data_IF_685533487059
#
_entry.id   IF_685533487059
#
_cell.length_a   1.000
_cell.length_b   1.000
_cell.length_c   1.000
_cell.angle_alpha   90.00
_cell.angle_beta   90.00
_cell.angle_gamma   90.00
#
_symmetry.space_group_name_H-M   'P 1'
#
loop_
_entity.id
_entity.type
_entity.pdbx_description
1 polymer ?
#
# COMPACT_ATOMS: atom_id res chain seq x y z
N UNK A 1 8.55 -2.24 0.55
CA UNK A 1 8.64 -1.29 2.20
C UNK A 1 9.89 -1.66 2.71
N UNK A 2 9.97 -0.37 3.85
CA UNK A 2 11.48 -0.52 4.86
C UNK A 2 10.50 -1.26 6.37
N UNK A 3 9.66 0.13 6.65
CA UNK A 3 8.86 0.33 7.58
C UNK A 3 9.87 0.55 9.00
N UNK A 4 10.27 -0.73 9.72
CA UNK A 4 11.67 -0.61 11.32
C UNK A 4 12.30 -1.78 10.35
N UNK A 5 12.22 -2.56 9.12
CA UNK A 5 13.23 -3.25 9.08
C UNK A 5 13.03 -4.39 9.18
N UNK A 6 12.00 -5.38 10.12
CA UNK A 6 11.74 -6.62 10.28
C UNK A 6 12.35 -7.44 9.31
N UNK A 7 11.42 -7.38 8.47
CA UNK A 7 11.35 -8.44 6.69
C UNK A 7 13.35 -8.13 6.16
N UNK A 8 13.44 -6.79 6.04
CA UNK A 8 14.57 -6.85 5.41
C UNK A 8 15.46 -7.16 6.39
N UNK A 9 15.84 -7.36 7.77
CA UNK A 9 16.81 -7.83 8.67
C UNK A 9 16.89 -9.51 7.99
N UNK A 10 15.59 -10.02 7.77
CA UNK A 10 15.73 -11.40 7.86
C UNK A 10 16.03 -12.01 6.50
N UNK A 11 15.69 -11.02 5.84
CA UNK A 11 16.00 -11.45 4.24
C UNK A 11 17.57 -11.25 4.07
N UNK A 12 18.43 -10.63 4.45
CA UNK A 12 19.55 -10.09 4.53
C UNK A 12 20.36 -11.26 5.43
N UNK A 13 19.84 -12.10 6.41
CA UNK A 13 20.67 -13.13 7.10
C UNK A 13 20.04 -14.34 6.85
N UNK A 14 19.64 -14.36 5.32
CA UNK A 14 19.65 -15.73 4.21
C UNK A 14 19.96 -15.31 3.12
N UNK A 15 20.45 -14.17 2.81
CA UNK A 15 20.73 -13.46 1.46
C UNK A 15 22.33 -14.26 1.36
N UNK A 16 22.82 -14.34 0.23
CA UNK A 16 24.70 -14.16 0.22
C UNK A 16 25.31 -13.16 0.47
N UNK A 17 26.34 -13.21 0.20
CA UNK A 17 27.47 -11.66 0.68
C UNK A 17 27.38 -10.87 -0.30
N UNK A 18 27.29 -11.25 -1.62
CA UNK A 18 27.82 -10.27 -2.86
C UNK A 18 25.84 -9.92 -2.92
N UNK A 19 25.25 -10.40 -2.72
CA UNK A 19 23.88 -9.80 -2.96
C UNK A 19 23.87 -8.25 -2.45
N UNK A 20 22.82 -7.54 -3.33
CA UNK A 20 22.42 -6.47 -2.70
C UNK A 20 20.59 -6.24 -2.45
N UNK A 21 20.56 -5.87 -1.60
CA UNK A 21 19.04 -5.82 -1.44
C UNK A 21 19.20 -3.63 -0.99
N UNK A 22 17.64 -3.50 -1.80
CA UNK A 22 17.46 -2.07 -2.22
C UNK A 22 16.00 -1.86 -1.41
N UNK A 23 16.12 -1.44 -0.21
CA UNK A 23 14.57 -0.76 0.40
C UNK A 23 14.06 1.00 0.53
N UNK A 24 13.01 0.46 0.27
CA UNK A 24 12.01 1.76 -0.49
C UNK A 24 11.54 2.35 0.85
N UNK A 25 11.41 3.50 1.42
CA UNK A 25 10.43 3.86 1.85
C UNK A 25 9.58 5.70 1.85
N UNK A 26 8.48 5.79 2.05
CA UNK A 26 8.08 7.16 1.63
C UNK A 26 8.45 8.09 3.54
N UNK A 27 8.29 7.16 3.89
CA UNK A 27 8.71 8.07 5.43
C UNK A 27 9.49 8.21 6.19
N UNK A 28 10.01 9.75 6.15
CA UNK A 28 12.05 10.42 6.60
C UNK A 28 11.94 9.38 8.06
N UNK A 29 11.19 8.83 8.73
CA UNK A 29 11.73 8.53 10.27
C UNK A 29 11.93 6.88 9.78
N UNK A 30 11.20 6.26 8.71
CA UNK A 30 11.67 4.83 8.49
C UNK A 30 12.99 4.72 7.64
N UNK A 31 13.42 5.83 6.78
CA UNK A 31 14.16 6.19 6.23
C UNK A 31 15.59 5.95 6.60
N UNK A 32 15.05 6.74 8.29
CA UNK A 32 16.91 7.25 8.77
C UNK A 32 17.03 5.62 9.40
N UNK A 33 15.79 4.85 9.72
CA UNK A 33 16.37 3.57 10.64
C UNK A 33 17.41 2.49 9.39
N UNK A 34 16.78 3.07 7.89
CA UNK A 34 17.35 2.43 6.94
C UNK A 34 18.74 2.53 6.90
N UNK A 35 18.78 4.02 6.91
CA UNK A 35 20.30 4.08 7.17
C UNK A 35 20.94 3.78 8.16
N UNK A 36 20.68 3.81 9.20
CA UNK A 36 21.65 2.74 10.20
C UNK A 36 21.41 1.49 9.98
N UNK A 37 20.87 0.63 9.37
CA UNK A 37 20.65 -0.49 8.57
C UNK A 37 21.93 -0.56 7.62
N UNK A 38 22.11 0.36 6.63
CA UNK A 38 22.73 0.18 5.80
C UNK A 38 24.20 0.85 6.12
N UNK A 39 24.66 1.65 6.80
CA UNK A 39 25.61 1.90 7.67
C UNK A 39 26.29 0.22 8.52
N UNK A 40 25.84 -0.17 8.58
CA UNK A 40 26.06 -1.20 9.79
C UNK A 40 26.43 -2.44 8.09
N UNK A 41 25.67 -2.82 7.36
CA UNK A 41 25.13 -3.87 6.01
C UNK A 41 25.61 -3.20 4.71
N UNK A 42 27.19 -3.37 4.16
CA UNK A 42 27.45 -2.71 2.87
C UNK A 42 25.89 -3.76 1.55
N UNK A 43 25.59 -4.47 2.14
CA UNK A 43 24.42 -4.97 0.64
C UNK A 43 23.43 -4.08 0.75
N UNK A 44 22.92 -2.90 1.71
CA UNK A 44 22.11 -2.47 1.78
C UNK A 44 22.13 -1.29 0.99
N UNK A 45 21.12 -1.09 0.16
CA UNK A 45 20.77 0.31 -0.51
C UNK A 45 19.49 1.46 0.06
N UNK A 46 19.25 2.27 0.15
CA UNK A 46 17.89 2.90 0.62
C UNK A 46 17.99 4.16 -0.39
N UNK A 47 16.67 4.03 -0.90
CA UNK A 47 15.69 5.04 -1.92
C UNK A 47 14.74 5.64 -0.61
N UNK A 48 14.72 6.87 -0.54
CA UNK A 48 13.43 7.67 -0.26
C UNK A 48 12.57 8.01 -0.94
N UNK A 49 11.78 7.22 -1.80
CA UNK A 49 10.90 7.50 -2.12
C UNK A 49 9.60 6.63 -2.31
N UNK A 50 7.95 6.36 -3.17
CA UNK A 50 7.63 5.76 -3.25
C UNK A 50 8.31 4.44 -4.06
N UNK A 51 7.67 2.95 -3.63
CA UNK A 51 7.81 2.00 -4.46
C UNK A 51 7.64 1.96 -6.21
N UNK A 52 6.51 2.70 -6.21
CA UNK A 52 6.12 3.27 -7.66
C UNK A 52 6.93 3.61 -8.42
N UNK A 53 8.22 4.48 -7.69
CA UNK A 53 9.01 4.98 -8.69
C UNK A 53 10.25 3.59 -9.18
N UNK A 54 10.11 2.06 -8.66
CA UNK A 54 10.96 1.07 -8.40
C UNK A 54 11.80 1.57 -9.99
N UNK A 55 11.01 1.19 -11.30
CA UNK A 55 12.37 1.37 -12.39
C UNK A 55 13.25 2.47 -12.47
N UNK A 56 12.40 3.59 -12.59
CA UNK A 56 13.51 4.69 -12.53
C UNK A 56 14.69 4.73 -11.17
N UNK A 57 14.16 4.43 -10.13
CA UNK A 57 15.27 4.31 -9.14
C UNK A 57 16.38 3.12 -9.23
N UNK A 58 15.58 2.31 -9.82
CA UNK A 58 16.29 0.86 -10.12
C UNK A 58 17.66 1.13 -11.39
N UNK A 59 17.09 1.95 -12.02
CA UNK A 59 17.90 2.38 -13.52
C UNK A 59 18.99 3.33 -13.20
N UNK A 60 18.39 4.63 -12.35
CA UNK A 60 19.69 5.31 -11.83
C UNK A 60 20.45 4.83 -10.77
N UNK A 61 20.79 3.14 -10.31
CA UNK A 61 21.55 2.16 -9.84
C UNK A 61 22.20 1.59 -11.35
N UNK A 62 21.81 1.33 -12.73
CA UNK A 62 22.80 0.81 -13.35
C UNK A 62 21.94 -0.77 -13.52
N UNK A 63 20.71 -0.95 -12.33
CA UNK A 63 20.05 -2.04 -12.39
C UNK A 63 18.78 -2.11 -13.17
N UNK A 64 19.33 -3.64 -14.21
CA UNK A 64 17.96 -3.15 -15.19
C UNK A 64 16.73 -4.72 -14.58
N UNK A 65 17.12 -5.58 -13.47
CA UNK A 65 16.66 -6.38 -13.24
C UNK A 65 17.25 -7.18 -11.94
N UNK A 66 15.96 -7.56 -10.92
CA UNK A 66 15.93 -8.46 -9.95
C UNK A 66 15.77 -9.70 -9.49
N UNK A 67 16.02 -10.52 -8.87
CA UNK A 67 15.96 -12.00 -8.24
C UNK A 67 14.88 -11.70 -7.56
N UNK A 68 14.39 -10.52 -7.26
CA UNK A 68 13.04 -10.68 -6.48
C UNK A 68 12.11 -9.31 -5.82
N UNK A 69 10.73 -9.57 -6.19
CA UNK A 69 10.53 -8.18 -5.19
C UNK A 69 9.72 -8.59 -4.21
N UNK A 70 9.64 -7.30 -2.84
CA UNK A 70 8.52 -7.58 -1.74
C UNK A 70 8.28 -6.49 -1.63
N UNK A 71 7.06 -6.68 -1.51
CA UNK A 71 5.89 -5.42 -0.68
C UNK A 71 5.28 -5.48 0.45
N UNK A 72 5.38 -4.59 1.53
CA UNK A 72 4.87 -4.67 2.38
C UNK A 72 3.73 -3.85 2.79
N UNK A 73 2.58 -3.45 2.44
CA UNK A 73 1.74 -2.45 1.88
C UNK A 73 0.80 -2.52 3.69
N UNK A 74 0.24 -0.85 3.24
CA UNK A 74 -0.05 0.05 4.30
C UNK A 74 0.94 0.87 5.51
N UNK A 75 0.39 1.03 6.34
CA UNK A 75 0.95 1.83 7.60
C UNK A 75 1.93 0.60 9.26
N UNK A 76 2.86 1.68 9.19
CA UNK A 76 3.85 0.78 10.17
C UNK A 76 3.50 1.08 11.19
N UNK A 77 3.42 0.11 12.22
CA UNK A 77 3.30 0.10 13.54
C UNK A 77 3.70 1.50 14.55
N UNK A 78 5.11 2.22 14.84
CA UNK A 78 4.73 3.42 14.62
C UNK A 78 4.05 4.68 14.28
N UNK A 79 3.74 4.49 13.15
CA UNK A 79 3.15 5.51 12.33
C UNK A 79 1.56 5.62 13.06
N UNK A 80 1.00 4.19 13.53
CA UNK A 80 -0.30 4.24 13.95
C UNK A 80 -0.24 4.58 15.51
N UNK A 81 1.00 4.04 16.47
CA UNK A 81 1.00 4.06 17.66
C UNK A 81 1.62 6.00 18.20
N UNK A 82 1.80 6.97 16.83
CA UNK A 82 2.26 8.03 17.26
C UNK A 82 1.09 8.77 16.38
N UNK A 83 0.29 9.30 17.72
CA UNK A 83 -0.42 10.69 17.38
C UNK A 83 -0.84 11.62 16.79
N UNK A 84 0.65 12.11 16.76
CA UNK A 84 1.22 13.19 15.89
C UNK A 84 1.13 12.93 14.59
N UNK A 85 1.08 12.07 14.08
CA UNK A 85 0.65 11.39 12.78
C UNK A 85 -0.54 11.41 12.06
N UNK A 86 -1.29 11.46 13.06
CA UNK A 86 -2.90 11.77 12.72
C UNK A 86 -3.13 10.15 12.08
N UNK A 87 -2.61 9.24 12.10
CA UNK A 87 -2.88 7.95 10.69
C UNK A 87 -4.21 7.22 12.26
N UNK A 88 -4.42 7.74 13.16
CA UNK A 88 -5.25 6.84 14.22
C UNK A 88 -5.98 7.78 15.14
N UNK A 89 -7.36 7.58 15.61
CA UNK A 89 -7.99 8.41 16.42
C UNK A 89 -8.18 8.22 18.05
N UNK A 90 -7.47 6.52 17.63
CA UNK A 90 -7.10 6.12 19.76
C UNK A 90 -6.29 7.03 20.51
N UNK A 91 -5.57 8.04 19.74
CA UNK A 91 -4.62 9.58 21.03
C UNK A 91 -5.03 10.47 19.71
N UNK A 92 -5.04 11.64 20.58
CA UNK A 92 -5.78 12.64 19.95
C UNK A 92 -4.46 13.48 19.32
N UNK A 93 -4.21 13.95 17.97
CA UNK A 93 -2.91 14.58 17.48
C UNK A 93 -3.64 15.42 15.87
N UNK A 94 -2.85 15.75 15.71
CA UNK A 94 -2.95 16.65 14.41
C UNK A 94 -3.59 15.65 13.06
N UNK A 95 -4.52 16.33 11.71
CA UNK A 95 -4.94 15.53 10.97
C UNK A 95 -4.04 15.66 9.95
N UNK A 96 -3.20 14.57 10.12
CA UNK A 96 -1.87 14.50 8.73
C UNK A 96 -2.20 13.48 8.01
N UNK A 97 -2.20 12.33 8.75
CA UNK A 97 -2.24 11.05 7.39
C UNK A 97 -0.79 11.11 7.03
N UNK A 98 -0.16 11.99 6.51
CA UNK A 98 1.07 11.86 5.67
C UNK A 98 2.00 10.52 5.63
N UNK A 99 2.12 10.03 4.54
CA UNK A 99 3.43 9.06 5.11
C UNK A 99 4.68 9.54 5.15
N UNK A 100 5.27 10.63 3.78
CA UNK A 100 5.87 11.32 3.53
C UNK A 100 5.44 12.91 3.93
N UNK A 101 5.89 13.03 5.50
CA UNK A 101 5.92 14.25 5.89
C UNK A 101 6.50 15.64 5.87
N UNK A 102 7.20 15.37 4.48
CA UNK A 102 8.48 16.15 3.75
C UNK A 102 7.53 17.16 3.14
N UNK A 103 6.98 16.21 2.11
CA UNK A 103 6.39 16.96 0.91
C UNK A 103 4.36 16.52 0.76
N UNK A 104 4.15 17.26 0.13
CA UNK A 104 2.37 17.15 -0.23
C UNK A 104 1.49 18.07 1.17
N UNK A 105 0.51 18.09 0.96
CA UNK A 105 -0.40 17.99 1.60
C UNK A 105 -1.13 17.23 2.94
N UNK A 106 -1.46 17.59 3.92
CA UNK A 106 -2.21 16.82 5.24
C UNK A 106 -3.45 16.62 5.01
N UNK A 107 -4.02 15.93 5.57
CA UNK A 107 -5.57 15.60 5.34
C UNK A 107 -6.47 16.73 5.92
N UNK A 108 -5.87 17.80 6.79
CA UNK A 108 -6.25 18.62 7.04
C UNK A 108 -6.56 20.26 6.14
N UNK A 109 -5.65 19.79 5.37
CA UNK A 109 -5.22 21.00 4.58
C UNK A 109 -5.91 20.75 3.60
N UNK A 110 -6.09 19.39 3.39
CA UNK A 110 -6.82 18.82 2.19
C UNK A 110 -8.44 19.17 2.28
N UNK A 111 -9.01 18.89 3.44
CA UNK A 111 -10.30 18.86 4.02
C UNK A 111 -10.68 20.56 3.99
N UNK A 112 -9.69 21.37 4.02
CA UNK A 112 -9.90 22.62 4.09
C UNK A 112 -10.44 22.94 2.79
N UNK A 113 -10.24 22.47 1.31
CA UNK A 113 -10.20 22.96 0.49
C UNK A 113 -10.80 21.99 -0.90
N UNK A 114 -11.13 20.35 -0.56
CA UNK A 114 -12.11 19.89 -1.00
C UNK A 114 -13.59 20.25 -0.91
N UNK A 115 -14.50 19.76 -1.84
CA UNK A 115 -15.77 19.83 -2.21
C UNK A 115 -16.61 18.84 -0.99
N UNK A 116 -17.34 18.91 -0.44
CA UNK A 116 -18.11 17.54 0.04
C UNK A 116 -18.86 16.64 -0.99
N UNK A 117 -19.28 16.56 -1.99
CA UNK A 117 -19.24 16.03 -3.28
C UNK A 117 -17.75 14.67 -3.77
N UNK A 118 -16.51 15.63 -3.77
CA UNK A 118 -15.30 15.19 -3.87
C UNK A 118 -15.21 13.97 -2.23
N UNK A 119 -15.14 14.60 -1.62
CA UNK A 119 -14.81 14.10 -0.22
C UNK A 119 -15.96 12.90 0.35
N UNK A 120 -16.97 13.03 -0.63
CA UNK A 120 -17.73 12.45 -0.17
C UNK A 120 -17.67 10.53 -1.13
N UNK A 121 -17.09 10.77 -2.05
CA UNK A 121 -16.85 9.95 -3.34
C UNK A 121 -15.43 9.17 -2.65
N UNK A 122 -14.37 10.21 -2.33
CA UNK A 122 -12.79 9.06 -1.85
C UNK A 122 -13.60 8.91 -0.50
N UNK A 123 -14.94 8.83 0.13
CA UNK A 123 -14.92 7.69 1.39
C UNK A 123 -15.35 6.90 1.29
N UNK A 124 -16.36 7.07 -0.34
CA UNK A 124 -17.32 5.83 -0.80
C UNK A 124 -15.98 4.66 -1.21
N UNK A 125 -15.41 5.17 -2.11
CA UNK A 125 -14.34 4.74 -3.16
C UNK A 125 -13.33 3.71 -2.80
N UNK A 126 -11.90 4.72 -1.50
CA UNK A 126 -11.64 3.96 -0.60
C UNK A 126 -11.57 3.63 0.50
N UNK A 127 -12.96 3.50 1.36
CA UNK A 127 -13.12 3.58 2.62
C UNK A 127 -14.16 2.49 2.88
N UNK A 128 -15.20 2.60 1.39
CA UNK A 128 -16.20 1.44 0.78
C UNK A 128 -17.47 1.66 2.11
N UNK A 129 -17.44 2.98 2.37
CA UNK A 129 -18.19 3.55 2.84
C UNK A 129 -19.49 3.96 2.66
N UNK A 130 -20.65 3.02 2.88
CA UNK A 130 -22.05 3.49 2.59
C UNK A 130 -22.65 5.23 3.21
N UNK A 131 -22.53 5.60 4.02
CA UNK A 131 -23.25 6.93 4.33
C UNK A 131 -22.36 7.89 4.06
N UNK A 132 -21.39 8.02 2.54
CA UNK A 132 -20.09 8.68 2.62
C UNK A 132 -20.41 9.90 2.10
N UNK A 133 -22.34 10.51 1.53
CA UNK A 133 -22.10 11.70 1.36
C UNK A 133 -23.07 12.29 2.68
N UNK A 134 -23.51 11.73 4.02
CA UNK A 134 -23.72 12.06 5.12
C UNK A 134 -22.94 12.52 5.89
N UNK A 135 -21.67 11.32 5.82
CA UNK A 135 -20.64 11.89 6.62
C UNK A 135 -19.62 13.28 5.71
N UNK A 136 -19.56 13.11 4.89
CA UNK A 136 -18.85 14.37 3.95
C UNK A 136 -19.37 15.34 4.51
N UNK A 137 -21.01 15.59 4.58
CA UNK A 137 -21.51 16.74 4.98
C UNK A 137 -21.29 17.33 6.53
N UNK A 138 -21.57 16.15 7.41
CA UNK A 138 -20.99 16.64 8.35
C UNK A 138 -19.69 16.94 9.02
N UNK A 139 -18.55 16.32 8.36
CA UNK A 139 -16.97 16.71 8.41
C UNK A 139 -16.44 18.22 8.08
N UNK A 140 -17.76 18.72 6.54
CA UNK A 140 -17.92 20.10 6.17
C UNK A 140 -18.34 20.63 7.10
N UNK A 141 -18.75 20.45 7.97
CA UNK A 141 -19.55 21.39 8.66
C UNK A 141 -18.62 21.49 10.16
N UNK A 142 -17.45 21.27 9.96
CA UNK A 142 -17.17 21.26 11.18
C UNK A 142 -15.65 22.95 11.27
N UNK A 143 -15.43 23.61 11.97
CA UNK A 143 -14.84 24.79 12.09
C UNK A 143 -13.48 24.96 11.69
N UNK A 144 -12.78 24.03 12.18
CA UNK A 144 -11.28 23.67 11.89
C UNK A 144 -10.84 21.83 12.26
N UNK A 145 -9.92 21.37 11.29
CA UNK A 145 -9.95 20.18 11.44
C UNK A 145 -7.91 19.63 12.02
N UNK A 146 -8.23 20.37 13.09
CA UNK A 146 -7.02 20.12 14.15
C UNK A 146 -6.63 18.90 14.80
N UNK A 147 -8.27 18.28 15.41
CA UNK A 147 -8.11 16.95 16.23
C UNK A 147 -8.66 15.92 15.90
N UNK A 148 -7.85 14.51 15.65
CA UNK A 148 -8.03 13.42 15.29
C UNK A 148 -9.35 13.11 16.32
N UNK A 149 -9.35 13.12 17.12
CA UNK A 149 -10.53 12.85 17.70
C UNK A 149 -11.97 13.64 17.58
N UNK A 150 -11.87 14.65 17.76
CA UNK A 150 -12.89 15.70 16.90
C UNK A 150 -13.37 15.86 15.80
N UNK A 151 -12.76 14.54 14.87
CA UNK A 151 -12.79 14.14 13.26
C UNK A 151 -13.41 13.05 13.35
N UNK A 152 -12.98 11.85 14.09
CA UNK A 152 -13.31 10.83 14.68
C UNK A 152 -15.08 11.01 15.52
N UNK A 153 -15.35 11.87 16.05
CA UNK A 153 -16.44 11.52 16.63
C UNK A 153 -17.58 12.04 15.71
N UNK A 154 -17.26 13.73 14.91
CA UNK A 154 -18.21 13.86 13.78
C UNK A 154 -18.58 12.96 13.04
N UNK A 155 -17.56 11.97 12.58
CA UNK A 155 -17.51 11.10 11.32
C UNK A 155 -19.05 10.28 12.48
N UNK A 156 -18.38 9.64 14.17
CA UNK A 156 -19.32 8.76 14.44
C UNK A 156 -20.77 8.93 14.91
N UNK A 157 -21.47 10.37 14.97
CA UNK A 157 -22.74 11.12 14.87
C UNK A 157 -23.04 10.76 13.66
N UNK A 158 -22.29 11.34 12.88
CA UNK A 158 -22.98 11.01 11.59
C UNK A 158 -23.21 9.72 11.26
N UNK A 159 -22.95 8.67 10.79
CA UNK A 159 -23.05 7.43 11.11
C UNK A 159 -24.36 6.63 11.77
N UNK A 160 -25.82 6.48 10.44
CA UNK A 160 -26.96 5.93 11.12
C UNK A 160 -26.46 4.82 12.17
N UNK A 161 -26.33 4.19 11.41
CA UNK A 161 -25.75 2.36 12.22
C UNK A 161 -24.51 2.16 12.38
N UNK A 162 -24.09 1.59 13.74
CA UNK A 162 -22.53 1.11 13.88
C UNK A 162 -22.12 0.06 13.75
N UNK A 163 -21.82 -0.99 13.51
CA UNK A 163 -21.46 -2.63 14.33
C UNK A 163 -20.43 -1.97 15.30
N UNK A 164 -21.07 -2.80 16.58
CA UNK A 164 -20.08 -3.07 17.60
C UNK A 164 -19.13 -3.67 17.38
N UNK A 165 -17.95 -3.13 17.68
CA UNK A 165 -16.46 -3.77 17.92
C UNK A 165 -15.83 -3.08 16.59
N UNK A 166 -16.64 -2.40 15.48
CA UNK A 166 -15.90 -1.79 14.55
C UNK A 166 -15.72 -0.09 14.92
N UNK A 167 -15.23 0.29 15.38
CA UNK A 167 -15.08 2.19 15.21
C UNK A 167 -16.18 3.01 13.97
N UNK A 168 -17.07 3.21 13.89
CA UNK A 168 -17.56 4.06 12.53
C UNK A 168 -15.94 4.87 11.37
N UNK A 169 -15.46 5.71 12.83
CA UNK A 169 -14.56 6.26 11.83
C UNK A 169 -13.60 5.56 10.96
N UNK A 170 -13.40 4.63 11.20
CA UNK A 170 -12.31 3.41 11.00
C UNK A 170 -12.14 3.42 9.37
N UNK A 171 -13.40 3.38 8.73
CA UNK A 171 -13.75 3.65 6.92
C UNK A 171 -13.07 4.71 6.81
N UNK A 172 -13.55 5.90 6.94
CA UNK A 172 -13.43 7.39 6.23
C UNK A 172 -11.79 8.02 6.62
N UNK A 173 -10.84 7.19 8.01
CA UNK A 173 -9.83 7.71 8.19
C UNK A 173 -8.49 6.43 7.17
N UNK A 174 -9.52 5.66 7.03
CA UNK A 174 -8.77 4.70 5.46
C UNK A 174 -9.20 5.07 4.82
N UNK A 175 -10.19 5.80 4.16
CA UNK A 175 -10.08 6.45 2.82
C UNK A 175 -9.37 7.78 2.96
N UNK A 176 -9.25 8.90 4.08
CA UNK A 176 -8.25 9.95 3.52
C UNK A 176 -6.85 9.88 3.51
N UNK A 177 -6.70 8.34 4.54
CA UNK A 177 -4.77 7.98 4.38
C UNK A 177 -4.52 7.53 2.97
N UNK A 178 -5.48 6.29 2.07
CA UNK A 178 -5.48 6.11 1.20
C UNK A 178 -5.32 6.90 0.05
N UNK A 179 -6.28 7.69 0.29
CA UNK A 179 -6.30 9.07 -1.02
C UNK A 179 -4.84 10.38 -0.79
N UNK A 180 -4.18 10.57 0.51
CA UNK A 180 -3.66 11.65 0.80
C UNK A 180 -2.13 10.99 0.04
N UNK A 181 -1.96 10.15 0.55
CA UNK A 181 -0.89 9.24 0.32
C UNK A 181 -0.80 8.24 -1.09
N UNK A 182 -1.90 8.50 -2.09
CA UNK A 182 -1.97 7.91 -3.11
C UNK A 182 -1.43 5.86 -3.27
N UNK A 183 -2.19 5.35 -2.07
CA UNK A 183 -1.70 4.23 -1.94
C UNK A 183 -2.31 2.91 -2.78
N UNK A 184 -3.14 3.14 -3.21
CA UNK A 184 -3.60 2.23 -4.16
C UNK A 184 -2.87 2.51 -5.39
N UNK A 185 -3.06 4.10 -6.33
CA UNK A 185 -1.72 4.22 -7.11
C UNK A 185 -0.79 3.36 -7.16
N UNK A 186 0.06 3.75 -6.45
CA UNK A 186 1.49 3.09 -6.27
C UNK A 186 1.45 1.33 -6.02
N UNK A 187 0.68 1.13 -5.98
CA UNK A 187 0.28 -0.54 -5.97
C UNK A 187 0.17 -0.68 -7.34
N UNK A 188 -0.59 -0.21 -8.29
CA UNK A 188 -0.93 -0.57 -9.45
C UNK A 188 0.49 -0.52 -9.88
N UNK A 189 0.94 1.04 -9.61
CA UNK A 189 2.15 0.99 -11.02
C UNK A 189 3.59 -0.09 -10.05
N UNK A 190 3.25 -0.09 -8.70
CA UNK A 190 4.36 -1.27 -8.51
C UNK A 190 4.34 -3.03 -9.08
N UNK A 191 2.89 -3.14 -9.41
CA UNK A 191 2.88 -4.55 -9.70
C UNK A 191 2.73 -4.64 -11.41
N UNK A 192 2.47 -3.69 -12.51
CA UNK A 192 2.93 -3.22 -13.95
C UNK A 192 4.56 -3.43 -13.53
N UNK A 193 5.41 -2.14 -13.07
CA UNK A 193 6.80 -2.24 -13.15
C UNK A 193 7.35 -3.64 -12.73
N UNK A 194 6.56 -4.70 -11.91
CA UNK A 194 7.50 -5.76 -11.41
C UNK A 194 7.61 -7.17 -12.83
N UNK A 195 6.67 -6.63 -13.86
CA UNK A 195 6.72 -7.65 -14.95
C UNK A 195 8.26 -7.63 -15.32
N UNK A 196 8.68 -6.18 -16.08
CA UNK A 196 9.59 -6.12 -16.88
C UNK A 196 10.64 -6.48 -15.88
N UNK A 197 10.98 -6.16 -14.43
CA UNK A 197 11.87 -6.04 -13.71
C UNK A 197 12.16 -7.03 -13.23
N UNK A 198 11.24 -8.11 -13.21
CA UNK A 198 11.39 -9.33 -12.33
C UNK A 198 12.46 -10.15 -13.60
N UNK A 199 13.35 -10.98 -13.31
CA UNK A 199 14.17 -11.78 -13.68
C UNK A 199 13.56 -12.86 -14.15
N UNK A 200 13.63 -13.95 -14.95
CA UNK A 200 12.49 -14.93 -15.13
C UNK A 200 13.23 -15.80 -13.81
N UNK A 201 12.22 -16.94 -13.47
CA UNK A 201 12.08 -17.67 -12.00
C UNK A 201 11.80 -15.90 -10.90
N UNK A 202 12.38 -15.24 -10.93
CA UNK A 202 12.23 -14.14 -9.91
C UNK A 202 10.89 -13.86 -9.34
N UNK A 203 11.18 -13.63 -7.97
CA UNK A 203 9.69 -13.72 -7.07
C UNK A 203 8.50 -12.54 -6.64
N UNK A 204 7.74 -12.19 -7.07
CA UNK A 204 6.87 -11.39 -6.58
C UNK A 204 6.15 -11.79 -5.28
N UNK A 205 6.79 -11.20 -3.91
CA UNK A 205 5.41 -11.30 -2.53
C UNK A 205 5.22 -10.29 -2.75
N UNK A 206 3.79 -9.95 -2.26
CA UNK A 206 3.12 -8.64 -1.54
C UNK A 206 2.00 -8.89 -0.51
N UNK A 207 2.24 -8.20 0.26
CA UNK A 207 1.68 -8.37 1.88
C UNK A 207 0.27 -7.46 1.92
N UNK A 208 -0.75 -7.67 1.77
CA UNK A 208 -1.75 -6.31 2.37
C UNK A 208 -2.44 -6.96 3.36
N UNK A 209 -3.29 -5.65 3.81
CA UNK A 209 -3.63 -5.79 5.13
C UNK A 209 -5.67 -5.41 5.18
N UNK A 210 -5.87 -4.96 3.59
CA UNK A 210 -7.12 -4.62 3.75
C UNK A 210 -7.74 -5.11 2.14
N UNK A 211 -9.28 -5.09 2.24
CA UNK A 211 -9.79 -5.28 0.41
C UNK A 211 -9.41 -4.73 -0.21
N UNK A 212 -9.00 -3.97 -0.38
CA UNK A 212 -8.98 -2.92 -1.79
C UNK A 212 -7.57 -3.37 -2.28
N UNK A 213 -6.28 -3.19 -1.54
CA UNK A 213 -5.24 -3.58 -1.47
C UNK A 213 -5.07 -5.44 -1.88
N UNK A 214 -5.84 -6.27 -1.63
CA UNK A 214 -6.01 -7.78 -1.97
C UNK A 214 -6.59 -7.66 -3.05
N UNK A 215 -7.13 -7.24 -3.12
CA UNK A 215 -8.50 -7.03 -4.96
C UNK A 215 -7.42 -7.08 -5.97
N UNK A 216 -6.93 -5.62 -6.52
CA UNK A 216 -5.66 -5.40 -6.37
C UNK A 216 -4.61 -5.98 -7.11
N UNK A 217 -4.13 -7.05 -6.24
CA UNK A 217 -2.80 -7.93 -6.35
C UNK A 217 -3.77 -8.83 -7.01
N UNK A 218 -4.96 -9.57 -6.42
CA UNK A 218 -5.74 -10.66 -6.98
C UNK A 218 -5.66 -10.33 -8.68
N UNK A 219 -6.25 -9.21 -8.38
CA UNK A 219 -7.08 -8.93 -10.12
C UNK A 219 -5.53 -8.51 -10.95
N UNK A 220 -4.78 -8.18 -10.60
CA UNK A 220 -3.44 -8.38 -11.04
C UNK A 220 -2.68 -9.96 -11.55
N UNK A 221 -2.92 -10.62 -10.56
CA UNK A 221 -2.00 -11.91 -10.61
C UNK A 221 -2.85 -12.41 -11.46
N UNK A 222 -4.15 -12.56 -11.38
CA UNK A 222 -4.84 -13.41 -12.18
C UNK A 222 -4.93 -12.92 -13.55
N UNK A 223 -4.98 -11.73 -14.34
CA UNK A 223 -4.61 -11.33 -15.39
C UNK A 223 -3.27 -11.96 -15.93
N UNK A 224 -2.33 -11.85 -15.50
CA UNK A 224 -1.28 -12.06 -15.96
C UNK A 224 -0.68 -13.39 -15.75
N UNK A 225 -1.64 -14.33 -14.61
CA UNK A 225 -1.00 -16.12 -14.76
C UNK A 225 -1.85 -16.87 -15.22
N UNK A 226 -3.32 -15.93 -15.74
CA UNK A 226 -4.35 -17.09 -16.40
C UNK A 226 -4.61 -16.27 -18.02
N UNK A 227 -3.98 -14.83 -18.23
CA UNK A 227 -4.41 -14.51 -19.69
C UNK A 227 -5.49 -13.91 -19.63
N UNK A 228 -6.23 -14.13 -18.76
CA UNK A 228 -7.73 -13.46 -18.62
C UNK A 228 -7.97 -12.18 -18.40
N UNK A 229 -8.25 -11.10 -19.19
CA UNK A 229 -8.20 -9.89 -19.22
C UNK A 229 -9.82 -9.31 -19.15
N UNK A 230 -10.01 -8.81 -18.51
CA UNK A 230 -11.88 -8.11 -18.45
C UNK A 230 -12.05 -7.69 -19.33
N UNK A 231 -11.35 -6.91 -20.31
CA UNK A 231 -11.69 -6.32 -21.90
C UNK A 231 -11.49 -7.32 -22.52
N UNK A 232 -11.15 -8.40 -22.78
CA UNK A 232 -11.25 -9.61 -23.37
C UNK A 232 -12.64 -10.59 -23.26
N UNK A 233 -13.21 -10.70 -21.97
CA UNK A 233 -14.61 -11.30 -21.54
C UNK A 233 -15.58 -10.99 -22.84
N UNK A 234 -15.89 -10.09 -23.35
CA UNK A 234 -17.25 -9.96 -24.24
C UNK A 234 -16.30 -10.54 -25.92
N UNK A 235 -15.25 -10.63 -25.83
CA UNK A 235 -14.85 -10.78 -27.16
C UNK A 235 -15.14 -12.15 -27.60
N UNK A 236 -15.78 -12.08 -29.23
CA UNK A 236 -16.39 -13.65 -29.18
C UNK A 236 -14.75 -14.74 -29.83
N UNK A 237 -13.58 -14.09 -29.52
CA UNK A 237 -12.28 -14.67 -29.96
C UNK A 237 -11.75 -13.56 -28.98
N UNK A 238 -11.19 -14.07 -27.90
CA UNK A 238 -10.34 -13.50 -26.96
C UNK A 238 -8.80 -13.99 -27.81
N UNK A 239 -8.01 -12.49 -27.74
CA UNK A 239 -6.36 -12.91 -27.62
C UNK A 239 -5.68 -13.78 -27.01
N UNK A 240 -4.76 -14.39 -27.48
CA UNK A 240 -3.76 -15.36 -26.76
C UNK A 240 -2.85 -14.04 -25.95
N UNK A 241 -2.93 -13.83 -24.34
CA UNK A 241 -2.29 -12.92 -23.89
C UNK A 241 -0.98 -13.84 -23.11
N UNK A 242 0.07 -12.90 -22.83
CA UNK A 242 0.80 -13.70 -22.34
C UNK A 242 0.53 -14.05 -20.61
N UNK A 243 1.13 -14.72 -20.32
CA UNK A 243 0.87 -15.09 -18.76
C UNK A 243 2.82 -15.01 -17.84
N UNK A 244 2.29 -13.67 -17.80
CA UNK A 244 4.05 -13.77 -16.73
C UNK A 244 4.42 -14.11 -15.57
N UNK A 245 3.21 -14.40 -15.28
CA UNK A 245 3.58 -15.03 -13.87
C UNK A 245 2.79 -16.62 -13.76
N UNK A 246 3.22 -17.39 -12.68
CA UNK A 246 2.67 -18.22 -12.33
C UNK A 246 1.57 -18.79 -11.76
N UNK A 247 0.98 -19.50 -11.36
CA UNK A 247 -0.62 -19.65 -10.56
C UNK A 247 -0.10 -19.15 -8.93
N UNK A 248 -0.73 -17.67 -8.94
CA UNK A 248 -0.51 -17.43 -7.38
C UNK A 248 -0.86 -18.23 -6.59
N UNK A 249 0.31 -18.14 -5.58
CA UNK A 249 -0.44 -18.81 -3.96
C UNK A 249 -0.86 -17.46 -3.15
N UNK A 250 -1.42 -17.85 -2.20
CA UNK A 250 -2.36 -16.86 -1.13
C UNK A 250 -1.90 -17.49 0.13
N UNK A 251 -1.43 -16.84 1.17
CA UNK A 251 -0.96 -17.42 2.24
C UNK A 251 -1.62 -16.49 3.72
N UNK A 252 -2.21 -16.96 4.77
CA UNK A 252 -2.71 -15.87 5.60
C UNK A 252 -1.94 -16.31 6.61
N UNK A 253 -1.99 -15.26 8.04
CA UNK A 253 -1.15 -15.37 9.19
C UNK A 253 -1.53 -16.41 9.70
N UNK A 254 -0.86 -17.29 10.82
CA UNK A 254 -1.00 -18.84 11.48
C UNK A 254 -1.40 -17.62 13.06
N UNK A 255 -1.65 -18.76 13.72
CA UNK A 255 -2.81 -18.54 14.78
C UNK A 255 -1.97 -18.18 15.59
N UNK A 256 -0.28 -18.71 15.85
CA UNK A 256 0.63 -18.09 16.49
C UNK A 256 1.02 -17.03 16.41
N UNK A 257 1.35 -16.45 14.79
CA UNK A 257 1.50 -15.40 14.90
C UNK A 257 0.41 -13.88 15.14
N UNK A 258 -0.70 -14.23 14.63
CA UNK A 258 -1.85 -13.51 15.41
C UNK A 258 -2.02 -13.17 16.91
N UNK A 259 -1.42 -14.20 17.56
CA UNK A 259 -0.93 -13.96 18.98
C UNK A 259 -0.24 -13.42 19.49
N UNK A 260 1.13 -13.39 18.85
CA UNK A 260 2.46 -12.65 18.94
C UNK A 260 2.21 -10.88 18.24
N UNK A 261 0.88 -10.81 16.83
CA UNK A 261 0.85 -9.37 16.75
C UNK A 261 -0.28 -9.91 16.27
N UNK A 262 -1.54 -9.06 16.96
CA UNK A 262 -2.72 -8.94 16.59
C UNK A 262 -3.17 -8.31 15.07
N UNK A 263 -1.93 -7.52 14.91
CA UNK A 263 -2.10 -6.61 13.96
C UNK A 263 -2.23 -7.55 12.14
N UNK A 264 -1.20 -8.39 12.46
CA UNK A 264 -1.38 -9.26 11.35
C UNK A 264 -2.50 -10.18 11.25
N UNK A 265 -3.35 -9.81 11.57
CA UNK A 265 -4.92 -10.91 11.66
C UNK A 265 -5.40 -10.51 10.07
N UNK A 266 -5.69 -9.78 9.64
CA UNK A 266 -5.48 -9.07 8.40
C UNK A 266 -4.68 -9.42 7.29
N UNK A 267 -3.72 -9.62 7.67
CA UNK A 267 -2.73 -9.94 6.55
C UNK A 267 -2.96 -10.88 5.63
N UNK A 268 -2.35 -10.76 4.43
CA UNK A 268 -2.38 -11.76 3.15
C UNK A 268 -1.80 -11.75 2.47
N UNK A 269 -0.27 -12.56 2.26
CA UNK A 269 0.65 -12.59 1.25
C UNK A 269 0.26 -13.31 0.07
N UNK A 270 -0.02 -12.60 -0.90
CA UNK A 270 0.56 -13.27 -2.34
C UNK A 270 1.73 -13.69 -2.98
N UNK A 271 1.75 -14.63 -3.68
CA UNK A 271 3.67 -15.06 -3.95
C UNK A 271 2.85 -15.27 -5.28
N UNK A 272 3.78 -14.80 -6.78
CA UNK A 272 3.79 -15.59 -7.69
C UNK A 272 5.32 -15.41 -7.97
N UNK A 273 5.64 -16.39 -9.22
CA UNK A 273 7.04 -16.47 -9.62
C UNK A 273 6.67 -15.98 -11.40
N UNK A 274 7.89 -15.30 -11.66
CA UNK A 274 8.00 -14.48 -13.21
C UNK A 274 8.39 -15.82 -14.01
N UNK A 275 7.70 -15.80 -15.34
CA UNK A 275 7.87 -17.47 -15.79
C UNK A 275 9.07 -16.86 -17.24
N UNK A 276 8.94 -17.60 -17.94
CA UNK A 276 10.32 -17.35 -19.07
C UNK A 276 9.99 -16.30 -19.85
N UNK A 277 8.23 -16.04 -20.12
CA UNK A 277 8.37 -15.17 -21.52
C UNK A 277 8.72 -13.76 -21.42
N UNK A 278 9.33 -13.53 -22.28
CA UNK A 278 9.37 -11.82 -22.63
C UNK A 278 8.39 -11.10 -22.47
N UNK A 279 8.81 -9.91 -21.92
CA UNK A 279 7.79 -8.90 -21.32
C UNK A 279 8.12 -8.23 -23.25
N UNK A 280 6.44 -7.79 -23.75
CA UNK A 280 6.66 -7.40 -24.24
C UNK A 280 6.06 -5.92 -24.16
N UNK A 281 6.51 -4.87 -24.13
CA UNK A 281 5.50 -3.91 -23.70
C UNK A 281 4.36 -3.39 -24.72
N UNK A 282 3.22 -3.49 -24.12
CA UNK A 282 2.06 -3.13 -24.93
C UNK A 282 1.86 -1.85 -25.79
N UNK A 283 2.57 -1.97 -27.07
CA UNK A 283 2.18 -0.77 -28.42
C UNK A 283 0.53 -0.80 -27.98
N UNK A 284 0.18 0.07 -26.93
CA UNK A 284 -1.10 1.14 -26.97
C UNK A 284 -1.88 1.13 -28.97
N UNK A 285 -2.59 0.48 -29.10
CA UNK A 285 -3.16 0.85 -30.60
C UNK A 285 -3.51 2.38 -30.60
#
# INVERSE_FOLDING_TARGET
>A
TFGRGGHSRLLLSQLADDATLIVFDKDPTAISVAHELANSDSRVKVVHDSFATLTDSLAAMGITQVDGLMADLGISSPQIDDGSRGFSFMRDGAVDMRMDTSRGQSVAEWLEKVDDETLANVLYEFGEERHSRRIARAIKQMDSYESTLELAEVIKVAHPNWQRGKHPATQSFQAMRIFINNELGDVDDFLEQSIPILKSGGQLAVISFHSLEDRRIKQFLQRHSKGQYPEDENLPMPPKRPRYFSKPKRVGPSKAEISQNPRSRSAWLRLATRTEIDYVADVQP
#
